data_IF_006645090922
#
_entry.id   IF_006645090922
#
_cell.length_a   1.000
_cell.length_b   1.000
_cell.length_c   1.000
_cell.angle_alpha   90.00
_cell.angle_beta   90.00
_cell.angle_gamma   90.00
#
_symmetry.space_group_name_H-M   'P 1'
#
loop_
_entity.id
_entity.type
_entity.pdbx_description
1 polymer ?
#
# COMPACT_ATOMS: atom_id res chain seq x y z
N UNK A 1 -19.37 -11.55 3.51
CA UNK A 1 -18.56 -11.44 2.37
C UNK A 1 -18.01 -10.12 2.09
N UNK A 2 -17.71 -8.97 2.64
CA UNK A 2 -17.32 -7.78 2.85
C UNK A 2 -16.31 -8.07 3.94
N UNK A 3 -16.59 -8.09 5.01
CA UNK A 3 -15.48 -8.72 6.45
C UNK A 3 -14.85 -9.31 6.40
N UNK A 4 -15.10 -10.12 5.70
CA UNK A 4 -14.42 -11.75 5.82
C UNK A 4 -13.10 -11.24 4.52
N UNK A 5 -13.39 -10.84 3.53
CA UNK A 5 -12.61 -10.35 2.24
C UNK A 5 -11.64 -9.49 2.96
N UNK A 6 -12.20 -8.57 3.65
CA UNK A 6 -11.33 -7.44 3.93
C UNK A 6 -10.20 -8.65 5.04
N UNK A 7 -10.68 -8.92 5.50
CA UNK A 7 -10.13 -9.38 7.07
C UNK A 7 -8.36 -10.33 5.81
N UNK A 8 -9.16 -11.16 4.94
CA UNK A 8 -7.94 -12.41 4.19
C UNK A 8 -7.12 -10.99 3.31
N UNK A 9 -7.76 -9.87 3.06
CA UNK A 9 -6.91 -9.16 2.11
C UNK A 9 -6.06 -8.60 3.39
N UNK A 10 -6.37 -8.17 4.71
CA UNK A 10 -5.21 -7.47 5.39
C UNK A 10 -4.20 -8.79 5.41
N UNK A 11 -5.19 -9.95 6.23
CA UNK A 11 -4.23 -10.84 6.58
C UNK A 11 -3.04 -11.25 5.44
N UNK A 12 -3.18 -11.29 4.38
CA UNK A 12 -2.36 -11.75 2.87
C UNK A 12 -1.48 -10.85 2.56
N UNK A 13 -2.11 -9.03 2.39
CA UNK A 13 -1.81 -8.11 1.49
C UNK A 13 -0.02 -8.21 2.14
N UNK A 14 1.22 -8.28 3.33
CA UNK A 14 1.66 -8.10 3.92
C UNK A 14 2.91 -9.19 3.31
N UNK A 15 2.12 -10.15 2.98
CA UNK A 15 3.17 -11.48 1.98
C UNK A 15 4.43 -11.06 0.93
N UNK A 16 3.75 -10.07 0.26
CA UNK A 16 4.02 -9.43 -1.06
C UNK A 16 5.20 -8.26 -0.58
N UNK A 17 5.28 -7.72 0.78
CA UNK A 17 6.30 -7.06 1.76
C UNK A 17 7.64 -8.10 2.05
N UNK A 18 7.34 -9.47 2.10
CA UNK A 18 8.78 -10.65 3.10
C UNK A 18 9.52 -10.57 2.08
N UNK A 19 9.28 -10.61 0.74
CA UNK A 19 10.01 -10.79 -0.68
C UNK A 19 11.04 -9.50 -0.59
N UNK A 20 10.56 -8.13 -0.64
CA UNK A 20 11.33 -6.84 -0.65
C UNK A 20 11.90 -7.06 0.20
N UNK A 21 11.26 -7.35 1.79
CA UNK A 21 12.42 -6.71 2.99
C UNK A 21 13.42 -7.71 2.82
N UNK A 22 13.42 -9.23 2.28
CA UNK A 22 14.44 -10.52 2.37
C UNK A 22 15.28 -10.03 1.24
N UNK A 23 15.19 -9.18 0.25
CA UNK A 23 15.73 -8.99 -0.99
C UNK A 23 16.94 -7.72 -0.21
N UNK A 24 16.33 -6.23 0.39
CA UNK A 24 16.62 -5.19 1.29
C UNK A 24 18.18 -5.77 2.27
N UNK A 25 17.82 -6.77 3.38
CA UNK A 25 18.08 -7.39 3.91
C UNK A 25 19.50 -8.11 3.18
N UNK A 26 19.48 -9.18 2.20
CA UNK A 26 20.23 -9.51 1.77
C UNK A 26 21.25 -8.75 0.55
N UNK A 27 20.74 -7.44 0.47
CA UNK A 27 22.02 -6.45 -0.08
C UNK A 27 22.58 -5.84 0.60
N UNK A 28 21.88 -5.42 2.01
CA UNK A 28 22.51 -4.66 2.69
C UNK A 28 23.63 -5.54 3.57
N UNK A 29 23.20 -6.91 3.57
CA UNK A 29 24.56 -7.67 4.34
C UNK A 29 25.46 -7.13 3.82
N UNK A 30 25.77 -6.95 1.87
CA UNK A 30 27.37 -6.60 1.58
C UNK A 30 27.62 -5.14 1.48
N UNK A 31 27.11 -4.58 2.44
CA UNK A 31 27.44 -2.92 1.90
C UNK A 31 28.61 -2.81 3.29
N UNK A 32 29.58 -1.78 2.75
CA UNK A 32 30.58 -1.95 3.46
C UNK A 32 30.71 -0.69 4.81
N UNK A 33 29.68 -0.02 5.40
CA UNK A 33 29.17 0.20 6.64
C UNK A 33 29.03 -1.19 7.71
N UNK A 34 28.07 -1.57 7.08
CA UNK A 34 27.87 -3.49 7.64
C UNK A 34 29.54 -3.92 8.17
N UNK A 35 29.68 -4.24 7.30
CA UNK A 35 31.28 -5.19 7.37
C UNK A 35 32.19 -4.07 8.63
N UNK A 36 32.08 -2.85 8.14
CA UNK A 36 33.24 -1.85 8.90
C UNK A 36 32.64 -2.39 10.37
N UNK A 37 31.20 -2.20 10.41
CA UNK A 37 30.23 -2.00 12.19
C UNK A 37 30.70 -3.55 12.89
N UNK A 38 30.66 -4.78 11.70
CA UNK A 38 31.27 -5.99 12.57
C UNK A 38 32.79 -5.79 12.94
N UNK A 39 33.59 -5.25 12.22
CA UNK A 39 34.97 -4.86 12.26
C UNK A 39 35.47 -4.24 14.02
N UNK A 40 34.16 -3.65 13.92
CA UNK A 40 34.67 -2.70 15.02
C UNK A 40 34.06 -3.07 16.32
N UNK A 41 33.61 -4.67 16.08
CA UNK A 41 33.01 -5.13 17.23
C UNK A 41 31.35 -5.35 17.76
N UNK A 42 30.73 -4.84 16.39
CA UNK A 42 29.37 -4.36 16.61
C UNK A 42 28.34 -5.50 17.27
N UNK A 43 27.51 -6.06 18.19
CA UNK A 43 26.80 -7.53 17.84
C UNK A 43 25.57 -7.17 16.59
N UNK A 44 25.76 -8.60 15.72
CA UNK A 44 24.37 -8.52 14.64
C UNK A 44 22.99 -7.95 15.13
N UNK A 45 22.56 -8.75 16.46
CA UNK A 45 21.27 -7.64 16.55
C UNK A 45 21.01 -6.02 16.85
N UNK A 46 22.23 -5.45 17.26
CA UNK A 46 22.44 -3.80 17.29
C UNK A 46 22.38 -3.35 15.25
N UNK A 47 23.17 -3.86 14.81
CA UNK A 47 23.75 -4.30 13.56
C UNK A 47 22.20 -3.82 12.48
N UNK A 48 21.60 -4.99 12.72
CA UNK A 48 20.44 -5.14 12.34
C UNK A 48 19.05 -4.20 12.86
N UNK A 49 19.10 -3.83 13.95
CA UNK A 49 17.87 -3.08 14.09
C UNK A 49 18.14 -1.51 13.88
N UNK A 50 19.17 -1.10 13.83
CA UNK A 50 20.00 0.02 14.20
C UNK A 50 20.35 0.41 12.48
N UNK A 51 20.54 -0.09 11.93
CA UNK A 51 21.05 0.15 10.54
C UNK A 51 20.95 -0.38 9.33
N UNK A 52 20.37 -2.16 9.34
CA UNK A 52 19.62 -2.53 8.04
C UNK A 52 18.07 -2.40 8.06
N UNK A 53 17.54 -3.08 9.34
CA UNK A 53 16.36 -2.82 9.55
C UNK A 53 15.42 -1.26 9.15
N UNK A 54 16.13 0.03 9.20
CA UNK A 54 15.45 0.99 8.83
C UNK A 54 15.40 0.92 7.14
N UNK A 55 16.76 1.03 6.67
CA UNK A 55 17.15 0.99 5.38
C UNK A 55 15.78 0.21 5.09
N UNK A 56 15.66 -1.25 5.27
CA UNK A 56 15.10 -1.96 4.56
C UNK A 56 13.01 -1.54 4.48
N UNK A 57 13.17 -0.57 5.36
CA UNK A 57 11.71 0.09 6.16
C UNK A 57 11.39 1.01 4.67
N UNK A 58 12.50 2.06 4.25
CA UNK A 58 12.50 2.70 3.28
C UNK A 58 12.10 1.48 1.93
N UNK A 59 12.09 0.85 1.73
CA UNK A 59 11.71 0.46 0.79
C UNK A 59 10.59 -0.60 0.90
N UNK A 60 10.11 -0.82 2.22
CA UNK A 60 8.62 -0.90 2.54
C UNK A 60 7.15 -0.06 2.41
N UNK A 61 8.13 0.95 2.36
CA UNK A 61 7.04 2.38 2.71
C UNK A 61 6.59 2.62 1.20
N UNK A 62 7.94 2.44 0.37
CA UNK A 62 7.80 2.35 -1.36
C UNK A 62 6.63 1.99 -2.14
N UNK A 63 6.53 0.63 -1.61
CA UNK A 63 5.59 -0.67 -2.35
C UNK A 63 4.09 0.26 -1.49
N UNK A 64 3.61 0.65 -0.11
CA UNK A 64 2.89 0.64 0.68
C UNK A 64 1.75 1.46 -0.05
N UNK A 65 1.84 2.71 -0.71
CA UNK A 65 0.40 3.34 -1.46
C UNK A 65 0.19 2.40 -2.88
N UNK A 66 1.08 2.00 -3.12
CA UNK A 66 0.57 0.68 -4.31
C UNK A 66 -0.18 -0.72 -3.93
N UNK A 67 -0.07 -1.18 -2.55
CA UNK A 67 -0.87 -2.23 -2.18
C UNK A 67 -1.82 -1.54 -1.55
N UNK A 68 -1.99 -0.30 -0.56
CA UNK A 68 -3.34 0.22 -0.17
C UNK A 68 -4.32 0.45 -1.93
N UNK A 69 -3.56 1.08 -2.96
CA UNK A 69 -4.77 1.39 -3.69
C UNK A 69 -5.24 -0.44 -4.42
N UNK A 70 -4.46 -1.08 -4.42
CA UNK A 70 -4.76 -2.36 -4.93
C UNK A 70 -5.86 -2.89 -4.35
N UNK A 71 -5.72 -2.77 -2.89
CA UNK A 71 -6.81 -3.37 -1.95
C UNK A 71 -7.93 -2.77 -2.22
N UNK A 72 -8.07 -1.58 -2.59
CA UNK A 72 -9.18 -0.54 -2.80
C UNK A 72 -9.89 -0.71 -3.46
N UNK A 73 -9.39 -0.64 -5.03
CA UNK A 73 -9.95 -1.62 -6.31
C UNK A 73 -10.33 -2.90 -5.87
N UNK A 74 -9.88 -3.75 -5.38
CA UNK A 74 -10.62 -5.16 -4.74
C UNK A 74 -11.77 -5.09 -4.03
N UNK A 75 -11.77 -4.03 -3.22
CA UNK A 75 -12.41 -4.27 -2.76
C UNK A 75 -13.73 -3.55 -3.45
N UNK A 76 -13.80 -2.70 -3.96
CA UNK A 76 -14.11 -1.86 -5.30
C UNK A 76 -15.31 -3.00 -6.09
N UNK A 77 -14.29 -3.37 -6.54
CA UNK A 77 -14.39 -4.27 -7.62
C UNK A 77 -15.77 -5.36 -7.27
N UNK A 78 -15.43 -5.97 -5.68
CA UNK A 78 -16.32 -6.76 -4.74
C UNK A 78 -17.76 -6.42 -5.05
N UNK A 79 -17.64 -5.00 -4.29
CA UNK A 79 -18.80 -4.52 -4.24
C UNK A 79 -19.89 -4.17 -5.09
N UNK A 80 -19.25 -3.92 -6.20
CA UNK A 80 -19.68 -3.61 -7.90
C UNK A 80 -20.41 -5.05 -7.99
N UNK A 81 -19.70 -5.95 -7.90
CA UNK A 81 -20.49 -7.89 -8.05
C UNK A 81 -21.62 -7.95 -7.09
N UNK A 82 -21.89 -6.58 -5.93
CA UNK A 82 -23.11 -7.05 -4.93
C UNK A 82 -22.65 -8.68 -3.78
N UNK A 83 -21.17 -8.69 -3.84
CA UNK A 83 -20.40 -9.57 -3.02
C UNK A 83 -19.85 -8.66 -1.88
N UNK A 84 -19.82 -7.30 -1.71
CA UNK A 84 -19.30 -6.40 -1.05
C UNK A 84 -20.19 -6.21 -0.12
N UNK A 85 -20.60 -4.98 0.65
CA UNK A 85 -21.34 -3.77 1.75
C UNK A 85 -22.91 -4.60 1.66
N UNK A 86 -23.94 -4.64 2.57
CA UNK A 86 -24.99 -4.47 2.28
C UNK A 86 -25.36 -4.10 1.77
N UNK A 87 -26.81 -4.18 1.14
CA UNK A 87 -27.37 -3.45 -0.11
C UNK A 87 -27.81 -2.07 0.82
N UNK A 88 -27.82 -1.15 0.44
CA UNK A 88 -27.87 -0.12 0.71
C UNK A 88 -27.33 0.83 1.26
N UNK A 89 -26.01 0.21 1.84
CA UNK A 89 -24.90 1.50 1.89
C UNK A 89 -24.33 1.82 0.67
N UNK A 90 -23.90 3.04 1.09
CA UNK A 90 -22.76 3.78 -0.02
C UNK A 90 -21.85 3.68 -0.10
N UNK A 91 -21.38 3.09 -1.33
CA UNK A 91 -19.81 2.28 -1.13
C UNK A 91 -19.74 2.73 -3.15
N UNK A 92 -18.48 2.77 -2.90
CA UNK A 92 -17.57 3.15 -4.11
C UNK A 92 -18.25 2.32 -5.72
N UNK A 93 -18.18 0.80 -5.00
CA UNK A 93 -18.58 -0.53 -6.14
C UNK A 93 -20.27 0.27 -6.65
N UNK A 94 -21.04 0.58 -6.11
CA UNK A 94 -22.15 0.55 -5.48
C UNK A 94 -22.68 1.75 -6.29
N UNK A 95 -21.39 2.75 -6.18
CA UNK A 95 -21.36 4.23 -7.06
C UNK A 95 -21.63 3.96 -8.77
N UNK A 96 -20.62 2.82 -9.13
CA UNK A 96 -20.30 2.44 -10.42
C UNK A 96 -21.38 1.39 -10.88
N UNK A 97 -21.71 0.63 -10.14
CA UNK A 97 -22.83 -0.30 -10.31
C UNK A 97 -24.50 1.03 -10.98
N UNK A 98 -24.46 2.20 -9.74
CA UNK A 98 -25.73 2.75 -10.48
C UNK A 98 -25.56 3.75 -11.57
N UNK A 99 -24.16 3.58 -11.91
CA UNK A 99 -23.80 4.36 -13.46
C UNK A 99 -23.90 3.16 -14.62
N UNK A 100 -23.65 2.10 -14.65
CA UNK A 100 -23.68 1.14 -15.18
C UNK A 100 -25.20 0.90 -15.37
N UNK A 101 -26.21 0.89 -14.49
CA UNK A 101 -27.47 0.34 -14.66
C UNK A 101 -28.55 1.45 -15.07
N UNK A 102 -28.16 2.97 -14.69
CA UNK A 102 -28.52 4.08 -15.22
C UNK A 102 -27.84 4.83 -16.65
N UNK A 103 -28.15 4.32 -17.21
CA UNK A 103 -27.70 4.63 -19.03
C UNK A 103 -28.15 5.63 -19.61
N UNK A 104 -29.48 5.86 -18.74
CA UNK A 104 -30.38 7.00 -19.25
C UNK A 104 -29.32 8.94 -18.47
N UNK A 105 -29.27 8.05 -17.36
CA UNK A 105 -28.42 9.23 -16.82
C UNK A 105 -26.98 9.14 -16.64
N UNK A 106 -26.04 10.14 -17.88
CA UNK A 106 -24.45 9.45 -18.30
C UNK A 106 -23.81 10.38 -16.74
N UNK A 107 -24.30 11.45 -16.44
CA UNK A 107 -23.77 11.80 -15.56
C UNK A 107 -23.53 11.23 -13.99
N UNK A 108 -24.34 9.80 -14.18
CA UNK A 108 -23.74 9.09 -13.23
C UNK A 108 -22.97 8.62 -13.10
N UNK A 109 -22.35 7.83 -14.54
CA UNK A 109 -21.10 7.30 -14.54
C UNK A 109 -20.49 8.01 -14.50
N UNK A 110 -20.20 9.25 -15.40
CA UNK A 110 -19.31 10.32 -15.13
C UNK A 110 -18.90 10.38 -13.44
N UNK A 111 -20.14 10.93 -12.63
CA UNK A 111 -19.61 11.53 -11.07
C UNK A 111 -19.09 9.87 -10.50
N UNK A 112 -19.19 8.87 -11.08
CA UNK A 112 -18.84 7.51 -10.20
C UNK A 112 -16.95 7.92 -10.62
N UNK A 113 -16.70 7.70 -12.18
CA UNK A 113 -15.59 7.70 -12.37
C UNK A 113 -14.69 9.07 -11.81
N UNK A 114 -15.32 10.09 -11.94
CA UNK A 114 -14.33 10.69 -10.81
C UNK A 114 -13.98 10.84 -9.73
N UNK A 115 -15.15 10.52 -9.03
CA UNK A 115 -14.78 10.06 -7.46
C UNK A 115 -13.76 9.44 -7.33
N UNK A 116 -14.25 7.99 -8.39
CA UNK A 116 -12.94 6.55 -7.91
C UNK A 116 -11.34 7.41 -8.69
N UNK A 117 -11.39 8.33 -9.15
CA UNK A 117 -10.45 8.13 -9.88
C UNK A 117 -9.52 9.56 -9.35
N UNK A 118 -10.36 10.26 -8.40
CA UNK A 118 -9.71 11.38 -7.51
C UNK A 118 -9.57 10.52 -6.35
N UNK A 119 -10.35 9.98 -5.97
CA UNK A 119 -9.84 8.92 -4.41
C UNK A 119 -8.51 8.47 -4.62
N UNK A 120 -8.76 7.91 -5.55
CA UNK A 120 -6.95 6.80 -5.88
C UNK A 120 -6.29 7.75 -6.31
N UNK A 121 -5.95 8.70 -7.12
CA UNK A 121 -5.05 9.79 -7.34
C UNK A 121 -4.57 9.96 -5.91
N UNK A 122 -5.74 10.85 -4.91
CA UNK A 122 -5.36 11.20 -3.74
C UNK A 122 -4.34 10.67 -3.00
N UNK A 123 -5.07 9.08 -2.94
CA UNK A 123 -4.56 7.94 -2.25
C UNK A 123 -2.93 7.69 -2.69
N UNK A 124 -3.04 7.56 -3.39
CA UNK A 124 -1.49 7.51 -4.23
C UNK A 124 -0.36 8.63 -3.52
N UNK A 125 -1.13 9.73 -3.76
CA UNK A 125 -0.26 11.34 -3.49
C UNK A 125 0.28 11.50 -1.79
N UNK A 126 -0.86 10.99 -0.96
CA UNK A 126 -0.66 10.88 0.22
C UNK A 126 0.28 10.04 0.80
N UNK A 127 0.19 8.60 -0.18
CA UNK A 127 1.07 7.46 0.29
C UNK A 127 2.73 8.26 0.02
N UNK A 128 2.74 8.88 -1.10
CA UNK A 128 4.50 8.81 -1.58
C UNK A 128 5.01 10.51 -0.35
N UNK A 129 3.92 10.99 0.14
CA UNK A 129 4.52 11.75 0.41
C UNK A 129 4.93 11.62 2.13
N UNK A 130 3.78 10.63 2.46
CA UNK A 130 4.17 9.83 3.62
C UNK A 130 5.61 9.21 3.37
N UNK A 131 5.58 8.15 2.53
CA UNK A 131 6.70 8.07 2.14
C UNK A 131 7.90 8.74 1.95
N UNK A 132 7.81 9.92 1.34
CA UNK A 132 8.95 11.10 0.70
C UNK A 132 9.17 11.47 2.77
N UNK A 133 8.09 11.60 3.59
CA UNK A 133 8.20 12.14 5.01
C UNK A 133 9.35 11.09 5.61
N UNK A 134 9.37 10.18 5.22
CA UNK A 134 10.32 8.88 5.85
C UNK A 134 11.51 8.68 5.43
N UNK A 135 11.81 9.19 4.03
CA UNK A 135 13.05 8.94 3.46
C UNK A 135 14.00 9.77 4.13
N UNK A 136 15.06 9.10 4.87
CA UNK A 136 15.76 9.90 5.72
C UNK A 136 17.07 10.66 4.84
N UNK A 137 17.13 10.69 3.39
CA UNK A 137 17.84 11.05 2.80
C UNK A 137 17.48 12.43 2.68
N UNK A 138 16.78 13.17 2.83
CA UNK A 138 15.89 14.52 2.38
C UNK A 138 16.09 15.14 3.90
N UNK A 139 17.09 14.79 4.71
CA UNK A 139 17.73 15.83 5.74
C UNK A 139 18.95 15.99 5.99
N UNK A 140 19.77 15.97 5.39
CA UNK A 140 21.43 15.84 5.08
C UNK A 140 20.86 17.23 4.27
N UNK A 141 20.77 18.48 4.27
CA UNK A 141 21.44 19.57 3.78
C UNK A 141 21.91 20.59 4.70
#
# INVERSE_FOLDING_TARGET
>A
GFWTLLLVLMLFSWTSLVGVVRAEFLRARNFDYVRAARALGMSDGRIMFKHVLPNAMVATLTFLPFILSGSIVALTALDFLGLGLPPGSASLGDLLRQGKDNLQAPWLGVSGFVVVALMLSLLVFVGEAVRDAFDPRKNVI
#
